data_IF_472709397646
#
_entry.id   IF_472709397646
#
_cell.length_a   1.000
_cell.length_b   1.000
_cell.length_c   1.000
_cell.angle_alpha   90.00
_cell.angle_beta   90.00
_cell.angle_gamma   90.00
#
_symmetry.space_group_name_H-M   'P 1'
#
loop_
_entity.id
_entity.type
_entity.pdbx_description
1 polymer ?
#
# COMPACT_ATOMS: atom_id res chain seq x y z
N UNK A 1 18.79 26.06 13.60
CA UNK A 1 19.28 24.91 12.88
C UNK A 1 18.08 24.37 12.19
N UNK A 2 17.45 24.59 11.20
CA UNK A 2 16.40 23.82 10.76
C UNK A 2 17.08 22.54 10.18
N UNK A 3 16.59 21.64 10.91
CA UNK A 3 16.60 20.34 10.44
C UNK A 3 15.53 19.75 8.79
N UNK A 4 15.76 20.64 8.10
CA UNK A 4 15.39 19.37 6.81
C UNK A 4 15.44 18.14 6.80
N UNK A 5 14.39 17.84 7.41
CA UNK A 5 14.26 16.21 7.26
C UNK A 5 14.00 16.06 6.23
N UNK A 6 14.97 15.63 5.11
CA UNK A 6 14.67 15.29 4.14
C UNK A 6 13.92 13.88 3.96
N UNK A 7 12.45 13.84 3.23
CA UNK A 7 12.03 12.70 3.60
C UNK A 7 12.70 11.73 2.88
N UNK A 8 13.19 10.58 3.59
CA UNK A 8 13.37 9.36 2.63
C UNK A 8 12.70 8.24 1.92
N UNK A 9 12.68 8.25 0.66
CA UNK A 9 12.45 7.79 -0.10
C UNK A 9 12.89 6.67 -0.51
N UNK A 10 11.86 4.99 -0.15
CA UNK A 10 12.47 4.24 -0.16
C UNK A 10 11.58 3.23 -1.66
N UNK A 11 12.33 2.25 -1.92
CA UNK A 11 11.32 1.30 -3.09
C UNK A 11 10.79 0.16 -2.48
N UNK A 12 9.60 0.17 -2.34
CA UNK A 12 8.95 -0.98 -1.88
C UNK A 12 8.19 -2.07 -2.57
N UNK A 13 7.39 -3.30 -2.41
CA UNK A 13 6.98 -4.12 -2.82
C UNK A 13 5.84 -4.16 -2.63
N UNK A 14 4.52 -4.40 -2.70
CA UNK A 14 3.38 -5.46 -2.12
C UNK A 14 3.64 -7.01 -2.62
N UNK A 15 3.13 -7.67 -1.58
CA UNK A 15 3.55 -9.26 -1.93
C UNK A 15 1.90 -9.60 -1.27
N UNK A 16 1.41 -10.75 -2.50
CA UNK A 16 0.27 -11.44 -2.08
C UNK A 16 -1.11 -10.40 -2.07
N UNK A 17 -2.62 -10.64 -2.39
CA UNK A 17 -3.12 -9.90 -2.50
C UNK A 17 -3.75 -9.38 -3.69
N UNK A 18 -4.35 -8.38 -3.90
CA UNK A 18 -5.04 -8.03 -5.58
C UNK A 18 -4.31 -7.39 -5.70
N UNK A 19 -2.96 -6.66 -5.04
CA UNK A 19 -1.96 -5.93 -5.82
C UNK A 19 -0.35 -6.41 -5.54
N UNK A 20 0.00 -7.56 -5.72
CA UNK A 20 0.82 -8.93 -6.12
C UNK A 20 1.86 -8.26 -6.78
N UNK A 21 2.72 -8.29 -6.38
CA UNK A 21 3.91 -7.45 -6.86
C UNK A 21 4.56 -6.14 -7.44
N UNK A 22 3.13 -5.21 -7.21
CA UNK A 22 3.48 -3.92 -7.06
C UNK A 22 4.58 -3.36 -6.56
N UNK A 23 5.66 -2.44 -7.43
CA UNK A 23 6.51 -1.40 -7.03
C UNK A 23 6.45 0.12 -6.92
N UNK A 24 6.53 0.42 -5.66
CA UNK A 24 6.25 1.51 -5.83
C UNK A 24 7.35 2.64 -4.86
N UNK A 25 7.51 3.78 -4.61
CA UNK A 25 8.10 4.34 -3.65
C UNK A 25 7.45 5.06 -2.43
N UNK A 26 8.15 4.55 -0.94
CA UNK A 26 7.13 5.51 0.12
C UNK A 26 8.21 6.08 0.87
N UNK A 27 7.61 6.93 1.24
CA UNK A 27 8.23 8.26 2.18
C UNK A 27 8.24 7.72 3.55
N UNK A 28 9.56 8.06 4.50
CA UNK A 28 9.66 7.49 6.07
C UNK A 28 9.34 6.53 6.30
N UNK A 29 9.02 4.82 5.11
CA UNK A 29 8.71 3.75 5.74
C UNK A 29 7.38 3.47 6.12
N UNK A 30 6.34 3.91 5.97
CA UNK A 30 5.27 3.18 6.63
C UNK A 30 4.81 2.03 7.45
N UNK A 31 4.27 1.88 8.64
CA UNK A 31 4.20 0.41 8.34
C UNK A 31 3.09 -0.24 7.99
N UNK A 32 1.81 0.61 7.43
CA UNK A 32 0.46 0.00 6.79
C UNK A 32 0.54 0.84 5.97
N UNK A 33 0.12 0.21 4.39
CA UNK A 33 -0.17 1.08 3.01
C UNK A 33 -1.82 0.83 2.73
N UNK A 34 -2.68 1.45 2.20
CA UNK A 34 -4.10 1.12 2.10
C UNK A 34 -4.07 1.10 0.45
N UNK A 35 -4.37 0.45 -0.09
CA UNK A 35 -4.61 0.09 -1.40
C UNK A 35 -5.94 -0.03 -1.59
N UNK A 36 -6.52 0.46 -2.40
CA UNK A 36 -7.67 0.91 -3.44
C UNK A 36 -7.66 0.41 -4.62
N UNK A 37 -9.15 -0.76 -4.62
CA UNK A 37 -9.10 -1.02 -6.24
C UNK A 37 -10.96 -1.16 -6.35
N UNK A 38 -10.85 -0.40 -7.55
CA UNK A 38 -12.25 -0.20 -8.04
C UNK A 38 -13.25 -1.65 -8.09
N UNK A 39 -14.50 -1.56 -7.60
CA UNK A 39 -15.26 -2.68 -7.78
C UNK A 39 -15.72 -2.58 -9.15
N UNK A 40 -15.92 -3.72 -9.93
CA UNK A 40 -17.14 -3.65 -10.54
C UNK A 40 -18.88 -3.92 -10.44
N UNK A 41 -19.05 -3.00 -11.12
CA UNK A 41 -20.94 -2.57 -10.52
C UNK A 41 -21.78 -3.19 -12.08
N UNK A 42 -23.13 -3.87 -11.69
CA UNK A 42 -23.75 -4.03 -12.46
C UNK A 42 -24.63 -3.00 -12.78
N UNK A 43 -24.62 -2.42 -13.51
CA UNK A 43 -25.22 -0.63 -13.89
C UNK A 43 -25.02 0.45 -13.71
N UNK A 44 -25.95 1.33 -14.36
CA UNK A 44 -24.98 2.64 -13.98
C UNK A 44 -25.81 3.04 -12.45
N UNK A 45 -24.44 3.60 -11.52
CA UNK A 45 -24.29 3.70 -10.40
C UNK A 45 -24.97 5.30 -10.61
N UNK A 46 -25.09 6.05 -11.38
CA UNK A 46 -24.68 7.45 -11.25
C UNK A 46 -23.24 8.09 -10.97
N UNK A 47 -23.61 8.83 -9.62
CA UNK A 47 -22.27 9.49 -8.91
C UNK A 47 -21.82 8.56 -7.63
N UNK A 48 -22.43 7.17 -7.82
CA UNK A 48 -22.19 6.46 -7.12
C UNK A 48 -20.38 5.68 -7.30
N UNK A 49 -19.87 5.43 -6.50
CA UNK A 49 -18.24 4.43 -6.87
C UNK A 49 -18.43 3.83 -5.33
N UNK A 50 -17.93 2.24 -5.65
CA UNK A 50 -17.80 1.49 -4.83
C UNK A 50 -15.94 1.20 -5.14
N UNK A 51 -15.48 0.99 -4.05
CA UNK A 51 -14.01 -0.02 -4.25
C UNK A 51 -13.70 -0.51 -2.80
N UNK A 52 -12.86 -1.77 -3.26
CA UNK A 52 -12.34 -2.75 -1.95
C UNK A 52 -11.05 -2.06 -1.74
N UNK A 53 -11.13 -1.72 -0.30
CA UNK A 53 -9.98 -1.27 0.16
C UNK A 53 -9.01 -2.87 0.62
N UNK A 54 -7.93 -2.58 0.56
CA UNK A 54 -6.82 -4.01 0.89
C UNK A 54 -6.04 -3.11 1.76
N UNK A 55 -5.60 -3.67 2.55
CA UNK A 55 -4.19 -3.35 3.77
C UNK A 55 -3.35 -4.19 3.75
N UNK A 56 -1.91 -3.28 3.52
CA UNK A 56 -0.78 -4.35 3.41
C UNK A 56 -0.13 -3.86 4.44
N UNK A 57 0.50 -4.40 5.77
CA UNK A 57 1.76 -4.41 6.76
C UNK A 57 3.29 -4.70 6.10
N UNK A 58 3.67 -3.69 6.65
CA UNK A 58 5.61 -3.60 5.93
C UNK A 58 5.81 -5.25 7.12
N UNK A 59 6.44 -6.15 6.06
CA UNK A 59 7.22 -7.31 6.96
C UNK A 59 8.08 -6.97 8.00
N UNK A 60 8.76 -7.41 9.39
CA UNK A 60 9.52 -7.32 9.96
C UNK A 60 10.68 -8.15 9.44
N UNK A 61 11.68 -7.98 10.21
CA UNK A 61 13.62 -8.66 9.41
C UNK A 61 13.91 -7.89 8.08
N UNK A 62 12.76 -6.71 7.41
CA UNK A 62 13.58 -6.89 5.98
C UNK A 62 13.90 -5.20 6.19
N UNK A 63 14.97 -4.84 6.41
CA UNK A 63 15.75 -3.46 7.32
C UNK A 63 16.43 -2.77 5.72
N UNK A 64 16.29 -3.43 4.37
CA UNK A 64 16.72 -2.71 3.23
C UNK A 64 15.77 -2.94 2.11
N UNK A 65 15.89 -1.78 0.82
CA UNK A 65 15.47 -1.84 0.05
C UNK A 65 15.49 -3.58 -0.72
N UNK A 66 14.27 -3.58 -1.62
CA UNK A 66 13.30 -3.24 -1.47
C UNK A 66 12.54 -3.13 -0.03
N UNK A 67 11.83 -2.26 0.74
CA UNK A 67 10.62 -2.52 1.54
C UNK A 67 9.29 -3.65 0.67
N UNK A 68 9.41 -4.64 1.79
CA UNK A 68 8.33 -6.03 1.36
C UNK A 68 7.08 -5.75 2.32
N UNK A 69 5.76 -5.84 1.90
CA UNK A 69 4.46 -5.35 2.27
C UNK A 69 3.53 -6.24 2.16
N UNK A 70 3.36 -7.01 2.78
CA UNK A 70 2.92 -8.12 2.84
C UNK A 70 0.41 -7.61 3.27
N UNK A 71 0.30 -8.38 2.26
CA UNK A 71 -1.45 -8.58 2.14
C UNK A 71 -1.55 -8.93 3.60
N UNK A 72 -2.84 -8.05 4.41
CA UNK A 72 -3.23 -8.60 5.86
C UNK A 72 -4.72 -9.32 5.30
N UNK A 73 -5.36 -10.91 4.91
CA UNK A 73 -6.28 -10.92 4.95
C UNK A 73 -7.24 -11.05 6.34
N UNK A 74 -6.67 -10.39 7.33
CA UNK A 74 -7.13 -10.37 8.38
C UNK A 74 -7.99 -8.91 9.42
N UNK A 75 -7.37 -7.89 8.55
CA UNK A 75 -8.06 -6.58 7.79
C UNK A 75 -9.16 -6.39 7.69
N UNK A 76 -10.04 -5.77 8.60
CA UNK A 76 -11.74 -5.69 8.46
C UNK A 76 -11.65 -4.60 6.60
#
# INVERSE_FOLDING_TARGET
MDLQVATKWETAVLAGGPADGLRMQVADRPSVLQVTVPCRTDGPTGEVRVEALYIYRRQLGVHSEPLSYGYDSASP
#
